data_IF_537211485238
#
_entry.id   IF_537211485238
#
_cell.length_a   1.000
_cell.length_b   1.000
_cell.length_c   1.000
_cell.angle_alpha   90.00
_cell.angle_beta   90.00
_cell.angle_gamma   90.00
#
_symmetry.space_group_name_H-M   'P 1'
#
loop_
_entity.id
_entity.type
_entity.pdbx_description
1 polymer ?
#
# COMPACT_ATOMS: atom_id res chain seq x y z
N UNK A 1 -18.71 13.12 -21.64
CA UNK A 1 -18.10 12.76 -23.37
C UNK A 1 -17.61 11.59 -23.46
N UNK A 2 -16.77 10.67 -21.92
CA UNK A 2 -16.15 9.82 -21.94
C UNK A 2 -17.07 8.73 -21.86
N UNK A 3 -18.43 8.67 -20.88
CA UNK A 3 -19.16 7.26 -20.40
C UNK A 3 -19.55 7.28 -21.95
N UNK A 4 -19.83 8.61 -23.66
CA UNK A 4 -20.18 8.26 -24.73
C UNK A 4 -19.79 7.08 -25.20
N UNK A 5 -18.49 7.31 -25.51
CA UNK A 5 -17.23 6.73 -25.85
C UNK A 5 -17.23 5.49 -25.85
N UNK A 6 -17.02 5.20 -24.08
CA UNK A 6 -17.11 4.10 -23.77
C UNK A 6 -17.95 3.71 -22.29
N UNK A 7 -19.35 3.03 -22.52
CA UNK A 7 -20.31 3.22 -21.69
C UNK A 7 -19.51 2.30 -20.53
N UNK A 8 -18.67 1.00 -20.53
CA UNK A 8 -18.09 0.01 -19.38
C UNK A 8 -16.99 0.97 -18.68
N UNK A 9 -16.64 2.39 -18.70
CA UNK A 9 -15.14 2.67 -18.20
C UNK A 9 -15.89 2.91 -17.19
N UNK A 10 -15.91 2.21 -15.65
CA UNK A 10 -15.93 2.40 -14.77
C UNK A 10 -15.87 3.91 -13.85
N UNK A 11 -14.50 4.07 -14.32
CA UNK A 11 -14.20 4.90 -13.62
C UNK A 11 -14.94 6.80 -14.30
N UNK A 12 -15.09 6.73 -14.95
CA UNK A 12 -15.91 7.93 -15.48
C UNK A 12 -17.46 7.90 -14.73
N UNK A 13 -18.08 6.81 -14.52
CA UNK A 13 -19.24 6.88 -13.63
C UNK A 13 -18.55 7.44 -12.15
N UNK A 14 -17.87 6.40 -11.58
CA UNK A 14 -17.42 7.17 -10.22
C UNK A 14 -17.11 8.60 -9.79
N UNK A 15 -16.07 8.82 -11.11
CA UNK A 15 -15.81 10.28 -10.97
C UNK A 15 -17.11 11.35 -11.40
N UNK A 16 -18.01 10.95 -12.03
CA UNK A 16 -19.18 11.84 -12.08
C UNK A 16 -20.02 11.91 -11.23
N UNK A 17 -20.34 10.52 -10.68
CA UNK A 17 -20.80 10.47 -9.21
C UNK A 17 -20.34 11.23 -7.85
N UNK A 18 -18.97 11.61 -7.82
CA UNK A 18 -18.28 12.64 -6.83
C UNK A 18 -18.10 13.45 -7.05
N UNK A 19 -18.24 14.16 -8.27
CA UNK A 19 -19.03 15.81 -8.70
C UNK A 19 -19.89 15.77 -8.61
N UNK A 20 -21.22 14.98 -9.03
CA UNK A 20 -22.35 15.16 -8.51
C UNK A 20 -22.68 14.91 -7.33
N UNK A 21 -21.77 14.83 -6.53
CA UNK A 21 -22.13 14.91 -5.03
C UNK A 21 -22.17 16.25 -4.50
N UNK A 22 -20.57 16.48 -5.18
CA UNK A 22 -20.25 17.62 -4.23
C UNK A 22 -20.81 18.97 -4.86
N UNK A 23 -21.68 19.12 -6.30
CA UNK A 23 -22.47 20.35 -6.86
C UNK A 23 -23.87 20.19 -6.07
N UNK A 24 -24.49 19.09 -5.27
CA UNK A 24 -25.49 18.77 -4.57
C UNK A 24 -26.44 18.11 -5.06
N UNK A 25 -26.11 17.36 -6.74
CA UNK A 25 -26.95 16.46 -7.34
C UNK A 25 -26.74 15.03 -6.77
N UNK A 26 -27.24 14.83 -5.38
CA UNK A 26 -26.85 13.55 -5.07
C UNK A 26 -27.88 12.40 -5.51
N UNK A 27 -29.09 12.38 -6.12
CA UNK A 27 -29.96 11.60 -6.62
C UNK A 27 -28.97 11.32 -7.99
N UNK A 28 -28.29 12.20 -8.25
CA UNK A 28 -28.04 11.57 -9.74
C UNK A 28 -26.48 10.68 -9.37
N UNK A 29 -25.97 11.28 -8.61
CA UNK A 29 -24.43 10.28 -7.56
C UNK A 29 -24.66 9.37 -7.49
N UNK A 30 -26.11 8.77 -6.69
CA UNK A 30 -26.68 7.20 -6.59
C UNK A 30 -26.53 6.98 -7.74
N UNK A 31 -27.42 7.22 -8.19
CA UNK A 31 -27.72 6.51 -10.12
C UNK A 31 -26.45 6.58 -11.07
N UNK A 32 -25.24 7.33 -10.84
CA UNK A 32 -23.92 6.68 -11.01
C UNK A 32 -23.07 5.53 -10.46
N UNK A 33 -23.30 5.27 -9.19
CA UNK A 33 -22.59 4.67 -8.17
C UNK A 33 -23.35 3.40 -8.17
N UNK A 34 -24.53 3.10 -8.65
CA UNK A 34 -25.50 1.87 -8.84
C UNK A 34 -25.06 1.21 -10.33
N UNK A 35 -24.59 2.27 -11.36
CA UNK A 35 -23.74 1.23 -12.79
C UNK A 35 -22.48 0.96 -12.04
N UNK A 36 -21.38 1.47 -11.16
CA UNK A 36 -20.24 0.99 -10.51
C UNK A 36 -20.58 -0.11 -9.64
N UNK A 37 -21.54 -0.03 -9.23
CA UNK A 37 -21.94 -1.44 -8.05
C UNK A 37 -22.23 -2.22 -9.17
N UNK A 38 -23.00 -1.69 -10.39
CA UNK A 38 -23.52 -3.55 -11.28
C UNK A 38 -22.15 -3.60 -12.01
N UNK A 39 -21.14 -2.97 -12.23
CA UNK A 39 -19.61 -2.96 -12.67
C UNK A 39 -18.78 -3.89 -11.83
N UNK A 40 -18.60 -3.41 -10.76
CA UNK A 40 -17.93 -4.10 -9.53
C UNK A 40 -19.00 -4.51 -8.79
N UNK A 41 -19.17 -5.04 -7.97
CA UNK A 41 -20.07 -5.46 -7.22
C UNK A 41 -19.45 -5.76 -5.71
N UNK A 42 -18.17 -6.15 -5.91
CA UNK A 42 -17.58 -6.59 -4.42
C UNK A 42 -16.26 -5.30 -3.93
N UNK A 43 -16.61 -4.33 -4.53
CA UNK A 43 -16.18 -2.86 -4.21
C UNK A 43 -16.61 -2.58 -2.67
N UNK A 44 -15.81 -2.76 -2.03
CA UNK A 44 -16.32 -1.62 -0.16
C UNK A 44 -16.74 -0.22 -0.41
N UNK A 45 -15.94 0.14 -1.02
CA UNK A 45 -15.65 1.65 -1.10
C UNK A 45 -17.14 2.28 -2.00
N UNK A 46 -17.37 1.56 -2.51
CA UNK A 46 -18.30 1.80 -3.42
C UNK A 46 -19.97 2.38 -3.07
N UNK A 47 -19.98 0.79 -2.15
CA UNK A 47 -21.17 0.62 -1.13
C UNK A 47 -21.06 1.63 -0.07
N UNK A 48 -20.23 1.78 0.47
CA UNK A 48 -19.57 2.74 1.58
C UNK A 48 -20.13 4.14 1.21
N UNK A 49 -19.85 4.58 0.26
CA UNK A 49 -20.14 6.17 -0.36
C UNK A 49 -21.54 6.29 -0.98
N UNK A 50 -21.71 5.13 -1.25
CA UNK A 50 -23.57 5.11 -1.51
C UNK A 50 -24.29 5.61 -0.88
N UNK A 51 -23.74 4.67 0.32
CA UNK A 51 -24.03 4.78 1.90
C UNK A 51 -24.44 5.96 2.29
N UNK A 52 -23.38 6.63 2.33
CA UNK A 52 -23.14 8.34 2.73
C UNK A 52 -24.22 8.93 1.68
N UNK A 53 -24.11 8.94 0.78
CA UNK A 53 -25.05 9.52 -0.20
C UNK A 53 -26.19 9.48 -0.04
N UNK A 54 -27.23 8.04 0.35
CA UNK A 54 -28.19 7.48 0.93
C UNK A 54 -28.58 8.04 2.19
N UNK A 55 -27.82 8.38 3.36
CA UNK A 55 -27.58 8.93 4.49
C UNK A 55 -28.12 10.27 4.59
N UNK A 56 -27.73 10.96 3.44
CA UNK A 56 -27.70 12.54 3.02
C UNK A 56 -29.30 13.21 2.39
N UNK A 57 -29.49 11.99 1.90
CA UNK A 57 -31.14 12.16 1.06
C UNK A 57 -32.47 11.25 1.91
N UNK A 58 -31.43 11.09 3.09
CA UNK A 58 -32.34 10.58 4.38
C UNK A 58 -33.30 9.20 3.68
N UNK A 59 -32.69 8.16 2.98
CA UNK A 59 -32.50 7.09 2.59
C UNK A 59 -31.95 5.68 3.80
N UNK A 60 -32.44 5.48 4.95
CA UNK A 60 -31.95 5.28 6.17
C UNK A 60 -31.99 3.70 5.83
N UNK A 61 -32.93 3.54 4.92
CA UNK A 61 -32.82 1.65 4.73
C UNK A 61 -31.89 1.27 3.71
N UNK A 62 -31.70 2.37 2.86
CA UNK A 62 -31.01 2.05 1.46
C UNK A 62 -29.13 2.23 2.06
N UNK A 63 -29.14 3.14 2.80
CA UNK A 63 -27.68 3.32 3.48
C UNK A 63 -27.59 2.39 3.95
N UNK A 64 -28.55 1.34 5.22
CA UNK A 64 -28.40 0.71 6.29
C UNK A 64 -27.76 -0.27 5.17
N UNK A 65 -28.93 -1.04 4.03
CA UNK A 65 -27.84 -2.22 3.13
C UNK A 65 -26.59 -2.04 2.93
N UNK A 66 -26.35 -0.87 2.50
CA UNK A 66 -24.92 -0.38 1.25
C UNK A 66 -23.91 -0.50 2.80
N UNK A 67 -23.99 -0.05 4.13
CA UNK A 67 -23.18 -0.50 4.62
C UNK A 67 -22.79 -1.85 5.50
N UNK A 68 -24.06 -2.44 5.75
CA UNK A 68 -23.82 -4.13 5.63
C UNK A 68 -23.53 -4.82 4.49
N UNK A 69 -23.76 -4.07 3.62
CA UNK A 69 -22.58 -5.36 2.48
C UNK A 69 -21.25 -4.54 2.53
N UNK A 70 -21.00 -3.11 2.43
CA UNK A 70 -19.42 -2.92 2.75
C UNK A 70 -18.73 -3.68 3.99
N UNK A 71 -19.36 -3.75 5.27
CA UNK A 71 -19.29 -5.03 6.26
C UNK A 71 -19.15 -6.03 5.77
N UNK A 72 -20.01 -6.51 4.92
CA UNK A 72 -19.90 -8.19 4.70
C UNK A 72 -19.12 -8.46 3.86
N UNK A 73 -18.40 -7.75 2.64
CA UNK A 73 -17.16 -7.80 1.91
C UNK A 73 -15.94 -7.76 2.88
N UNK A 74 -15.71 -6.51 3.60
CA UNK A 74 -14.84 -5.90 4.97
C UNK A 74 -15.23 -6.25 6.29
N UNK A 75 -14.94 -7.18 6.89
CA UNK A 75 -15.66 -7.54 8.38
C UNK A 75 -14.55 -6.42 8.92
N UNK A 76 -13.71 -5.72 9.14
CA UNK A 76 -12.77 -5.09 10.03
C UNK A 76 -13.38 -3.44 9.66
N UNK A 77 -13.56 -3.63 8.64
CA UNK A 77 -14.37 -1.69 8.25
C UNK A 77 -15.18 -1.43 9.28
N UNK A 78 -14.29 -0.50 10.14
CA UNK A 78 -14.72 0.34 11.22
C UNK A 78 -15.56 1.65 11.02
N UNK A 79 -15.23 1.89 9.59
CA UNK A 79 -15.94 3.59 9.33
C UNK A 79 -17.54 2.67 8.87
N UNK A 80 -17.65 2.25 8.39
CA UNK A 80 -19.02 1.65 8.04
C UNK A 80 -19.78 0.82 9.57
N UNK A 81 -19.50 0.64 10.35
CA UNK A 81 -19.89 -0.12 11.18
C UNK A 81 -20.09 1.34 12.02
N UNK A 82 -19.29 2.23 12.09
CA UNK A 82 -19.94 3.75 12.85
C UNK A 82 -20.84 4.48 12.09
N UNK A 83 -21.12 4.32 10.98
CA UNK A 83 -21.83 4.78 9.71
C UNK A 83 -23.12 4.27 9.80
N UNK A 84 -23.23 3.09 9.91
CA UNK A 84 -24.39 2.19 9.95
C UNK A 84 -24.71 2.22 11.36
N UNK A 85 -24.03 2.58 12.84
CA UNK A 85 -24.62 2.96 13.93
C UNK A 85 -25.87 4.28 14.04
N UNK A 86 -24.67 4.80 13.32
CA UNK A 86 -25.52 6.61 13.10
C UNK A 86 -27.20 6.05 12.52
N UNK A 87 -26.95 5.60 11.63
CA UNK A 87 -28.51 5.08 10.72
C UNK A 87 -29.57 4.37 11.80
N UNK A 88 -29.14 3.35 12.13
CA UNK A 88 -29.77 2.74 13.53
C UNK A 88 -30.08 3.93 14.51
N UNK A 89 -29.88 4.75 14.72
CA UNK A 89 -30.16 5.45 15.92
C UNK A 89 -31.33 6.65 14.86
N UNK A 90 -30.68 6.88 13.71
CA UNK A 90 -32.06 7.54 13.12
C UNK A 90 -33.54 6.80 12.89
N UNK A 91 -32.99 5.16 12.54
CA UNK A 91 -34.36 4.46 12.57
C UNK A 91 -35.16 4.03 14.20
N UNK A 92 -34.16 4.74 15.00
CA UNK A 92 -34.55 4.37 16.55
C UNK A 92 -34.49 2.89 16.64
N UNK A 93 -33.82 2.22 16.02
CA UNK A 93 -32.83 0.44 16.40
C UNK A 93 -31.91 0.77 17.57
N UNK A 94 -31.68 1.66 18.95
CA UNK A 94 -30.82 1.84 19.72
C UNK A 94 -29.77 0.57 19.89
N UNK A 95 -30.66 -0.42 20.17
CA UNK A 95 -30.18 -1.67 20.36
C UNK A 95 -28.53 -2.39 19.29
N UNK A 96 -29.37 -1.86 17.98
CA UNK A 96 -28.16 -2.28 16.85
C UNK A 96 -27.31 -1.50 16.80
N UNK A 97 -27.17 0.30 16.70
CA UNK A 97 -26.36 1.16 17.10
C UNK A 97 -25.52 0.65 18.11
N UNK A 98 -25.60 0.12 19.51
CA UNK A 98 -25.14 0.15 20.52
C UNK A 98 -23.68 -1.44 20.28
N UNK A 99 -24.29 -2.26 19.35
CA UNK A 99 -23.73 -3.53 18.96
C UNK A 99 -22.90 -2.75 17.87
N UNK A 100 -22.90 -2.33 17.28
CA UNK A 100 -22.59 -1.63 15.88
C UNK A 100 -20.92 -0.77 16.37
N UNK A 101 -21.18 0.28 17.58
CA UNK A 101 -20.35 0.71 18.07
C UNK A 101 -19.53 0.22 19.24
N UNK A 102 -20.06 -0.71 19.33
CA UNK A 102 -19.36 -1.62 20.64
C UNK A 102 -18.04 -2.86 19.12
N UNK A 103 -18.94 -3.16 18.07
CA UNK A 103 -17.95 -3.69 17.44
C UNK A 103 -17.02 -2.92 16.92
N UNK A 104 -17.15 -1.72 16.42
CA UNK A 104 -16.23 -0.70 15.54
C UNK A 104 -15.24 -0.31 16.59
N UNK A 105 -15.47 0.21 18.22
CA UNK A 105 -14.09 -0.35 19.38
C UNK A 105 -13.17 -1.85 19.51
N UNK A 106 -14.50 -2.72 19.35
CA UNK A 106 -13.35 -3.72 19.51
C UNK A 106 -12.27 -4.61 17.91
N UNK A 107 -12.76 -3.29 17.23
CA UNK A 107 -11.56 -3.75 15.48
C UNK A 107 -10.75 -2.66 16.16
N UNK A 108 -10.82 -1.62 16.62
CA UNK A 108 -9.93 -0.40 17.18
C UNK A 108 -9.16 -0.83 17.98
N UNK A 109 -9.65 -1.40 18.55
CA UNK A 109 -8.55 -1.85 20.38
C UNK A 109 -7.69 -3.16 19.63
N UNK A 110 -8.11 -3.66 18.74
CA UNK A 110 -7.35 -5.12 17.67
C UNK A 110 -6.58 -4.09 17.60
N UNK A 111 -6.29 -3.02 16.22
CA UNK A 111 -5.59 -2.50 15.69
C UNK A 111 -4.44 -1.61 16.51
N UNK A 112 -5.21 -0.58 17.71
CA UNK A 112 -3.72 -0.69 18.94
C UNK A 112 -2.99 -1.15 19.27
N UNK A 113 -3.50 -2.77 19.61
CA UNK A 113 -2.87 -3.62 20.09
C UNK A 113 -1.65 -4.08 19.13
N UNK A 114 -2.07 -4.23 18.01
CA UNK A 114 -1.14 -4.81 17.07
C UNK A 114 -0.01 -3.73 16.67
N UNK A 115 -0.45 -1.90 16.64
CA UNK A 115 0.53 -1.53 16.79
C UNK A 115 1.69 -1.22 17.82
N UNK A 116 0.96 -1.46 18.86
CA UNK A 116 2.00 -1.88 20.10
C UNK A 116 2.48 -3.12 20.39
N UNK A 117 2.60 -4.08 19.27
CA UNK A 117 3.35 -5.05 19.20
C UNK A 117 2.97 -6.65 19.53
N UNK A 118 1.88 -6.86 20.00
CA UNK A 118 0.86 -7.86 19.84
C UNK A 118 0.91 -8.74 18.93
N UNK A 119 1.69 -9.84 18.43
CA UNK A 119 1.72 -10.83 17.50
C UNK A 119 0.03 -11.57 17.24
N UNK A 120 -0.69 -11.48 18.27
CA UNK A 120 -1.77 -12.26 18.12
C UNK A 120 -2.97 -11.00 17.81
N UNK A 121 -2.32 -9.82 17.23
CA UNK A 121 -4.09 -9.00 17.28
C UNK A 121 -3.80 -8.53 15.40
N UNK A 122 -3.29 -9.60 14.73
CA UNK A 122 -2.82 -9.64 13.22
C UNK A 122 -4.03 -9.62 12.64
N UNK A 123 -4.46 -8.89 12.32
CA UNK A 123 -5.55 -8.01 10.85
C UNK A 123 -5.19 -8.74 9.72
N UNK A 124 -6.18 -9.13 8.62
CA UNK A 124 -6.04 -9.19 7.48
C UNK A 124 -6.27 -8.59 6.69
N UNK A 125 -5.22 -7.82 6.27
CA UNK A 125 -4.32 -6.71 5.25
C UNK A 125 -4.47 -7.39 3.96
N UNK A 126 -5.28 -8.35 3.69
CA UNK A 126 -4.68 -9.22 2.43
C UNK A 126 -5.19 -8.82 1.00
N UNK A 127 -4.13 -9.13 -0.11
CA UNK A 127 -4.33 -9.01 -1.17
C UNK A 127 -5.57 -8.55 -1.25
N UNK A 128 -6.45 -9.55 -1.27
CA UNK A 128 -8.33 -9.24 -1.60
C UNK A 128 -8.75 -8.03 -1.05
N UNK A 129 -8.32 -7.09 0.17
CA UNK A 129 -8.71 -5.95 0.48
C UNK A 129 -8.57 -4.62 -0.62
N UNK A 130 -7.22 -5.36 -1.57
CA UNK A 130 -6.72 -4.18 -2.60
C UNK A 130 -8.26 -4.19 -3.55
N UNK A 131 -8.09 -5.54 -3.97
CA UNK A 131 -9.11 -6.04 -5.29
C UNK A 131 -10.82 -5.75 -4.86
N UNK A 132 -10.98 -5.79 -3.37
CA UNK A 132 -12.07 -5.02 -2.85
C UNK A 132 -12.50 -3.44 -3.24
N UNK A 133 -11.19 -2.98 -2.61
CA UNK A 133 -10.94 -1.17 -2.97
C UNK A 133 -10.61 -0.67 -4.03
N UNK A 134 -10.06 -1.70 -5.47
CA UNK A 134 -9.78 -1.38 -6.69
C UNK A 134 -11.09 -1.18 -7.63
N UNK A 135 -11.89 -0.01 -8.24
CA UNK A 135 -12.20 0.30 -9.01
C UNK A 135 -12.46 -0.90 -10.26
N UNK A 136 -11.31 -1.01 -10.99
CA UNK A 136 -11.27 -1.98 -11.60
C UNK A 136 -10.90 -3.09 -11.73
N UNK A 137 -10.76 -3.92 -10.59
CA UNK A 137 -10.23 -5.02 -10.11
C UNK A 137 -11.44 -6.32 -11.30
N UNK A 138 -12.09 -5.86 -11.64
CA UNK A 138 -12.76 -6.62 -12.36
C UNK A 138 -12.24 -6.37 -14.50
N UNK A 139 -11.39 -5.28 -14.42
CA UNK A 139 -11.57 -4.76 -15.85
C UNK A 139 -9.56 -5.24 -16.49
N UNK A 140 -9.01 -5.34 -15.19
CA UNK A 140 -7.14 -5.15 -15.98
C UNK A 140 -7.09 -6.01 -16.80
N UNK A 141 -7.93 -6.59 -17.69
CA UNK A 141 -7.78 -7.61 -18.54
C UNK A 141 -7.59 -6.95 -19.71
N UNK A 142 -7.97 -5.69 -19.90
CA UNK A 142 -7.79 -4.55 -20.95
C UNK A 142 -7.01 -3.42 -21.01
N UNK A 143 -5.91 -3.71 -20.61
CA UNK A 143 -5.25 -2.35 -20.65
C UNK A 143 -3.77 -2.35 -21.98
N UNK A 144 -4.88 -2.15 -23.06
CA UNK A 144 -4.26 -1.98 -24.18
C UNK A 144 -4.72 -1.01 -24.81
N UNK A 145 -3.68 0.07 -25.11
CA UNK A 145 -4.28 1.83 -26.34
C UNK A 145 -5.51 2.28 -25.38
N UNK A 146 -5.10 3.26 -25.18
CA UNK A 146 -5.18 4.90 -25.54
C UNK A 146 -3.71 6.12 -24.75
N UNK A 147 -3.01 6.41 -25.77
CA UNK A 147 -1.97 7.09 -26.06
C UNK A 147 -3.17 8.31 -25.98
N UNK A 148 -4.11 8.96 -24.91
CA UNK A 148 -4.72 10.53 -25.29
C UNK A 148 -4.03 11.29 -24.54
N UNK A 149 -2.99 12.47 -24.87
CA UNK A 149 -2.65 13.49 -24.50
C UNK A 149 -3.92 13.86 -23.27
N UNK A 150 -4.14 13.96 -21.83
CA UNK A 150 -5.00 14.41 -20.85
C UNK A 150 -4.86 15.79 -20.47
N UNK A 151 -4.64 16.91 -21.53
CA UNK A 151 -4.51 17.96 -20.65
C UNK A 151 -4.93 18.31 -19.45
N UNK A 152 -4.56 18.88 -18.50
CA UNK A 152 -5.10 19.37 -17.47
C UNK A 152 -5.50 17.86 -15.97
N UNK A 153 -4.93 17.43 -15.70
CA UNK A 153 -4.52 16.83 -14.63
C UNK A 153 -3.65 17.07 -13.69
N UNK A 154 -3.77 17.70 -12.54
CA UNK A 154 -3.01 17.97 -11.18
C UNK A 154 -2.16 16.51 -11.10
N UNK A 155 -1.11 16.46 -11.79
CA UNK A 155 -0.13 15.64 -11.92
C UNK A 155 0.55 15.59 -10.65
N UNK A 156 -0.09 14.80 -9.62
CA UNK A 156 0.59 14.18 -8.58
C UNK A 156 2.04 13.45 -8.63
N UNK A 157 3.26 14.62 -8.72
CA UNK A 157 4.07 13.74 -9.14
C UNK A 157 4.77 13.04 -7.51
N UNK A 158 5.00 11.57 -7.55
CA UNK A 158 4.85 10.90 -6.02
C UNK A 158 6.84 10.49 -6.56
N UNK A 159 7.13 10.49 -4.92
CA UNK A 159 8.44 9.79 -4.71
C UNK A 159 8.53 8.68 -5.56
N UNK A 160 9.75 8.22 -5.93
CA UNK A 160 9.98 6.69 -6.65
C UNK A 160 10.04 5.45 -5.32
N UNK A 161 9.45 5.07 -5.26
CA UNK A 161 9.14 3.59 -4.79
C UNK A 161 10.74 3.10 -4.06
N UNK A 162 10.07 2.74 -2.86
CA UNK A 162 11.30 1.96 -2.23
C UNK A 162 11.69 0.67 -2.40
N UNK A 163 13.07 0.13 -2.13
CA UNK A 163 13.61 -1.05 -2.89
C UNK A 163 13.37 -1.72 -1.90
N UNK A 164 13.96 -3.01 -2.08
CA UNK A 164 13.75 -3.95 -1.59
C UNK A 164 13.72 -5.47 -1.78
N UNK A 165 14.04 -6.74 -1.53
CA UNK A 165 14.82 -7.28 -1.95
C UNK A 165 13.24 -8.78 -2.19
N UNK A 166 13.70 -9.16 -3.25
CA UNK A 166 12.17 -9.97 -3.95
C UNK A 166 13.18 -11.31 -4.73
N UNK A 167 12.10 -12.51 -4.86
CA UNK A 167 12.40 -13.41 -5.39
C UNK A 167 12.78 -13.07 -6.86
N UNK A 168 13.32 -13.86 -7.65
CA UNK A 168 13.51 -13.55 -9.13
C UNK A 168 13.32 -15.36 -9.40
N UNK A 169 12.16 -15.13 -10.77
CA UNK A 169 12.05 -16.58 -11.11
C UNK A 169 13.49 -16.80 -12.08
N UNK A 170 13.72 -17.99 -12.64
CA UNK A 170 14.48 -18.26 -13.73
C UNK A 170 14.47 -17.44 -14.89
N UNK A 171 13.19 -17.53 -15.60
CA UNK A 171 12.60 -16.56 -16.84
C UNK A 171 12.55 -15.21 -16.43
N UNK A 172 12.47 -14.60 -15.10
CA UNK A 172 12.78 -12.67 -14.88
C UNK A 172 14.32 -12.84 -15.15
N UNK A 173 14.91 -13.92 -14.62
CA UNK A 173 16.78 -13.70 -14.69
C UNK A 173 17.29 -13.57 -16.19
N UNK A 174 16.13 -13.97 -17.24
CA UNK A 174 16.36 -14.27 -18.94
C UNK A 174 15.68 -12.65 -19.42
N UNK A 175 15.30 -12.19 -18.85
CA UNK A 175 14.29 -10.94 -19.33
C UNK A 175 15.13 -9.79 -19.42
N UNK A 176 16.65 -9.68 -18.65
CA UNK A 176 17.58 -8.61 -18.70
C UNK A 176 16.78 -7.02 -18.05
N UNK A 177 15.91 -7.32 -17.15
CA UNK A 177 14.97 -6.19 -16.54
C UNK A 177 16.37 -5.54 -15.46
N UNK A 178 16.17 -4.27 -15.35
CA UNK A 178 17.51 -3.64 -14.77
C UNK A 178 17.44 -3.88 -13.38
N UNK A 179 18.89 -4.92 -12.99
CA UNK A 179 19.12 -5.23 -11.53
C UNK A 179 20.09 -4.52 -10.96
N UNK A 180 19.58 -3.99 -9.95
CA UNK A 180 20.69 -3.17 -9.16
C UNK A 180 22.13 -3.73 -8.61
N UNK A 181 23.22 -3.27 -8.70
CA UNK A 181 24.33 -4.18 -7.72
C UNK A 181 23.83 -4.13 -6.90
N UNK A 182 24.12 -5.37 -5.72
CA UNK A 182 24.34 -4.89 -4.45
C UNK A 182 25.59 -6.43 -3.68
N UNK A 183 26.35 -5.97 -3.28
CA UNK A 183 27.25 -7.04 -2.77
C UNK A 183 26.14 -8.20 -1.85
N UNK A 184 25.66 -8.19 -0.86
CA UNK A 184 24.55 -9.30 -0.06
C UNK A 184 23.95 -9.80 -0.70
N UNK A 185 23.10 -9.65 -2.01
CA UNK A 185 22.44 -9.99 -3.23
C UNK A 185 23.64 -10.79 -4.25
N UNK A 186 24.12 -10.47 -4.53
CA UNK A 186 25.35 -11.19 -5.12
C UNK A 186 25.44 -12.63 -4.37
N UNK A 187 26.67 -12.32 -2.86
CA UNK A 187 26.59 -13.51 -1.60
C UNK A 187 25.85 -14.25 -2.10
N UNK A 188 24.45 -14.12 -1.66
CA UNK A 188 23.20 -14.58 -1.46
C UNK A 188 22.69 -15.77 -2.70
N UNK A 189 23.36 -14.72 -3.52
CA UNK A 189 22.46 -16.22 -5.24
C UNK A 189 23.89 -16.77 -5.52
N UNK A 190 25.18 -16.44 -5.08
CA UNK A 190 25.95 -17.29 -5.37
C UNK A 190 26.01 -18.96 -4.42
N UNK A 191 25.68 -18.20 -3.27
CA UNK A 191 26.01 -19.55 -2.19
C UNK A 191 24.95 -20.48 -2.27
N UNK A 192 23.74 -19.97 -3.05
CA UNK A 192 22.66 -20.69 -3.48
C UNK A 192 22.67 -21.42 -4.68
N UNK A 193 24.03 -20.68 -5.97
CA UNK A 193 23.56 -21.12 -7.19
C UNK A 193 22.41 -20.46 -8.24
N UNK A 194 22.15 -19.59 -7.69
CA UNK A 194 21.11 -18.97 -8.21
C UNK A 194 19.64 -20.16 -8.22
N UNK A 195 19.05 -20.41 -7.04
CA UNK A 195 18.30 -21.42 -7.30
C UNK A 195 18.01 -21.64 -5.22
N UNK A 196 17.17 -20.96 -4.73
CA UNK A 196 16.86 -19.33 -5.17
C UNK A 196 17.53 -18.78 -5.54
N UNK A 197 16.93 -17.37 -6.35
CA UNK A 197 17.60 -16.51 -6.71
C UNK A 197 17.38 -15.21 -6.58
N UNK A 198 17.40 -14.18 -5.64
CA UNK A 198 16.98 -12.62 -5.70
C UNK A 198 17.12 -11.96 -5.73
N UNK A 199 16.95 -10.86 -6.10
CA UNK A 199 16.86 -9.57 -6.67
C UNK A 199 16.46 -8.10 -5.84
N UNK A 200 17.26 -7.10 -6.00
CA UNK A 200 16.68 -5.99 -5.26
C UNK A 200 16.44 -4.98 -6.32
N UNK A 201 14.86 -4.30 -5.99
CA UNK A 201 14.24 -3.18 -6.97
C UNK A 201 13.21 -3.21 -6.33
N UNK A 202 12.76 -1.69 -7.24
CA UNK A 202 11.41 -0.80 -6.74
C UNK A 202 10.41 -0.97 -7.18
N UNK A 203 10.03 -2.06 -7.94
CA UNK A 203 8.87 -2.46 -9.04
C UNK A 203 8.53 -3.71 -8.76
N UNK A 204 7.42 -3.51 -8.54
CA UNK A 204 6.76 -5.34 -8.39
C UNK A 204 6.84 -6.34 -9.63
N UNK A 205 7.77 -7.50 -9.27
CA UNK A 205 7.47 -8.24 -9.83
C UNK A 205 6.79 -9.11 -10.42
N UNK A 206 6.15 -9.46 -11.40
CA UNK A 206 4.87 -10.40 -12.10
C UNK A 206 5.43 -11.62 -12.00
N UNK A 207 4.39 -12.79 -11.00
CA UNK A 207 4.41 -13.99 -11.00
C UNK A 207 3.21 -14.40 -11.39
N UNK A 208 3.63 -15.63 -11.90
CA UNK A 208 1.99 -16.11 -12.54
C UNK A 208 1.23 -16.67 -11.27
N UNK A 209 -0.24 -16.31 -11.34
CA UNK A 209 -0.57 -16.80 -10.00
C UNK A 209 -0.46 -18.76 -9.67
N UNK A 210 -0.89 -19.06 -10.30
CA UNK A 210 0.30 -20.51 -10.09
C UNK A 210 1.12 -21.01 -9.84
N UNK A 211 2.07 -19.92 -9.83
CA UNK A 211 2.79 -20.68 -9.72
C UNK A 211 3.44 -19.90 -8.51
N UNK A 212 3.11 -18.94 -7.80
CA UNK A 212 3.53 -18.21 -6.44
C UNK A 212 2.63 -19.17 -5.45
N UNK A 213 1.72 -19.50 -5.98
CA UNK A 213 1.04 -20.45 -4.65
C UNK A 213 1.47 -21.65 -3.94
N UNK A 214 1.70 -22.47 -5.39
CA UNK A 214 2.14 -23.47 -5.95
C UNK A 214 3.65 -23.74 -4.88
N UNK A 215 4.68 -22.36 -5.04
CA UNK A 215 5.93 -22.15 -4.57
C UNK A 215 5.55 -21.60 -3.46
N UNK A 216 4.95 -21.06 -2.44
CA UNK A 216 4.98 -21.03 -1.62
C UNK A 216 4.30 -21.86 -0.44
N UNK A 217 3.62 -23.07 -1.18
CA UNK A 217 2.92 -24.12 -0.30
C UNK A 217 4.42 -25.11 -0.31
N UNK A 218 5.09 -25.40 -1.44
CA UNK A 218 6.66 -25.62 -1.63
C UNK A 218 7.82 -25.54 -0.12
N UNK A 219 7.85 -23.95 -0.33
CA UNK A 219 8.69 -23.11 0.82
C UNK A 219 7.78 -23.46 2.56
N UNK A 220 6.47 -23.19 2.48
CA UNK A 220 5.69 -23.89 3.60
C UNK A 220 5.87 -25.15 4.45
N UNK A 221 6.28 -26.47 3.48
CA UNK A 221 6.38 -27.45 3.84
C UNK A 221 8.23 -27.47 4.14
N UNK A 222 8.97 -26.82 4.02
CA UNK A 222 10.04 -26.60 4.00
C UNK A 222 10.14 -25.86 5.16
N UNK A 223 9.88 -24.89 5.70
CA UNK A 223 9.30 -24.10 7.11
C UNK A 223 9.07 -25.09 8.05
N UNK A 224 8.10 -25.80 7.52
CA UNK A 224 7.52 -26.86 9.13
C UNK A 224 8.46 -27.90 9.57
N UNK A 225 9.34 -28.61 8.13
CA UNK A 225 10.77 -29.71 8.68
C UNK A 225 11.33 -29.10 9.36
N UNK A 226 12.07 -28.07 8.77
CA UNK A 226 13.42 -27.26 9.05
C UNK A 226 13.69 -26.27 9.62
N UNK A 227 12.58 -25.47 9.54
CA UNK A 227 12.47 -23.91 10.02
C UNK A 227 13.90 -23.21 9.49
N UNK A 228 13.84 -23.58 7.92
CA UNK A 228 14.55 -23.31 6.85
C UNK A 228 14.73 -21.38 7.11
N UNK A 229 15.55 -20.93 6.83
CA UNK A 229 15.84 -19.09 7.07
C UNK A 229 15.31 -19.41 5.63
N UNK A 230 16.18 -19.15 4.52
CA UNK A 230 16.05 -19.58 3.16
C UNK A 230 14.47 -19.36 3.16
N UNK A 231 13.91 -20.29 3.09
CA UNK A 231 12.23 -20.79 2.82
C UNK A 231 11.83 -19.37 3.40
N UNK A 232 12.09 -18.99 4.89
CA UNK A 232 11.43 -17.77 5.41
C UNK A 232 11.43 -16.21 4.75
N UNK A 233 12.66 -16.00 4.11
CA UNK A 233 12.92 -14.80 3.40
C UNK A 233 12.52 -14.96 2.10
N UNK A 234 12.40 -16.22 1.23
CA UNK A 234 12.00 -16.17 0.04
C UNK A 234 10.10 -16.01 0.15
N UNK A 235 10.26 -16.87 1.49
CA UNK A 235 7.83 -16.39 1.47
C UNK A 235 7.64 -15.30 1.68
N UNK A 236 8.19 -14.88 2.46
CA UNK A 236 8.16 -13.37 3.07
C UNK A 236 8.47 -12.40 1.78
N UNK A 237 9.53 -12.34 1.00
CA UNK A 237 9.34 -11.68 0.18
C UNK A 237 8.33 -11.96 -1.37
N UNK A 238 8.06 -13.11 -1.23
CA UNK A 238 6.75 -12.91 -2.01
C UNK A 238 5.42 -12.45 -1.64
N UNK A 239 5.33 -12.51 -0.02
CA UNK A 239 4.33 -12.30 0.39
C UNK A 239 4.41 -10.38 0.12
N UNK A 240 4.87 -9.93 0.61
CA UNK A 240 5.66 -8.76 0.51
C UNK A 240 5.54 -8.27 -0.90
N UNK A 241 5.71 -8.76 -2.31
CA UNK A 241 5.73 -8.61 -3.08
C UNK A 241 4.04 -8.40 -3.99
N UNK A 242 3.48 -9.55 -2.76
CA UNK A 242 1.76 -9.76 -2.96
C UNK A 242 1.22 -8.64 -2.43
N UNK A 243 1.68 -7.75 -1.35
CA UNK A 243 0.83 -6.88 -0.63
C UNK A 243 0.50 -7.69 0.66
N UNK A 244 0.61 -8.64 1.01
CA UNK A 244 0.60 -9.27 2.03
C UNK A 244 1.23 -9.25 3.45
N UNK A 245 1.51 -8.30 3.48
CA UNK A 245 2.41 -7.12 4.15
C UNK A 245 2.42 -7.50 6.06
N UNK A 246 1.50 -8.45 6.66
CA UNK A 246 1.44 -8.90 7.71
C UNK A 246 2.10 -10.35 7.68
N UNK A 247 1.96 -11.08 6.61
CA UNK A 247 2.59 -13.00 6.53
C UNK A 247 3.68 -12.22 6.45
N UNK A 248 4.41 -11.20 5.49
CA UNK A 248 5.89 -11.08 5.11
C UNK A 248 6.50 -10.72 6.54
N UNK A 249 5.80 -9.77 7.23
CA UNK A 249 6.59 -9.32 8.52
C UNK A 249 6.72 -10.86 9.74
N UNK A 250 6.09 -11.47 9.64
CA UNK A 250 5.78 -12.86 10.53
C UNK A 250 6.97 -13.52 10.11
N UNK A 251 7.45 -13.76 8.78
CA UNK A 251 8.14 -14.73 8.11
C UNK A 251 9.63 -13.39 8.48
N UNK A 252 9.94 -12.78 8.25
CA UNK A 252 10.73 -11.72 8.40
C UNK A 252 11.75 -12.13 9.90
N UNK A 253 10.33 -11.74 10.40
CA UNK A 253 10.61 -11.40 12.44
C UNK A 253 10.81 -12.93 12.64
N UNK A 254 10.65 -13.92 11.77
CA UNK A 254 11.15 -15.54 12.63
C UNK A 254 12.79 -15.95 12.02
N UNK A 255 12.93 -15.11 10.91
CA UNK A 255 14.46 -15.41 10.97
C UNK A 255 15.35 -14.25 11.85
N UNK A 256 14.58 -13.21 12.50
CA UNK A 256 15.10 -12.58 13.28
C UNK A 256 15.32 -12.99 14.39
N UNK A 257 14.60 -14.26 14.98
CA UNK A 257 14.31 -14.08 16.32
C UNK A 257 15.78 -15.84 16.30
N UNK A 258 16.73 -16.30 15.32
CA UNK A 258 17.46 -17.07 15.28
C UNK A 258 18.84 -16.44 14.65
N UNK A 259 18.77 -15.34 13.82
CA UNK A 259 19.58 -14.42 12.98
C UNK A 259 19.19 -12.85 12.98
N UNK A 260 19.45 -12.17 14.39
CA UNK A 260 19.35 -10.93 14.63
C UNK A 260 20.33 -10.32 13.44
N UNK A 261 21.13 -10.81 12.75
CA UNK A 261 22.29 -9.88 12.00
C UNK A 261 22.22 -9.91 10.71
N UNK A 262 20.44 -10.98 10.38
CA UNK A 262 20.38 -10.99 8.65
C UNK A 262 20.05 -9.95 8.00
N UNK A 263 20.80 -9.16 7.23
CA UNK A 263 20.48 -8.18 6.84
C UNK A 263 19.41 -7.96 5.82
N UNK A 264 19.78 -8.95 5.17
CA UNK A 264 18.31 -8.78 3.98
C UNK A 264 17.01 -9.28 4.84
N UNK A 265 16.99 -10.00 5.57
CA UNK A 265 15.09 -10.42 6.84
C UNK A 265 15.05 -9.11 7.34
N UNK A 266 16.17 -8.33 7.88
CA UNK A 266 15.72 -6.48 8.80
C UNK A 266 15.80 -5.71 7.68
N UNK A 267 16.07 -5.60 6.54
CA UNK A 267 15.66 -4.61 5.09
C UNK A 267 14.08 -4.64 4.89
N UNK A 268 14.05 -6.34 4.88
CA UNK A 268 12.56 -6.61 3.96
C UNK A 268 11.69 -6.56 5.13
N UNK A 269 12.16 -6.32 6.11
CA UNK A 269 10.63 -6.11 7.86
C UNK A 269 10.63 -4.80 7.95
N UNK A 270 11.73 -4.03 7.54
CA UNK A 270 11.45 -2.37 8.03
C UNK A 270 10.85 -2.09 6.43
N UNK A 271 10.71 -2.58 5.26
CA UNK A 271 10.27 -2.44 4.23
C UNK A 271 8.68 -2.94 4.31
N UNK A 272 9.11 -3.81 4.74
CA UNK A 272 7.27 -4.37 4.69
C UNK A 272 6.34 -3.59 6.13
N UNK A 273 6.77 -3.19 7.10
CA UNK A 273 6.17 -2.14 7.99
C UNK A 273 5.88 -0.83 7.43
N UNK A 274 6.91 -0.10 6.23
CA UNK A 274 6.95 0.75 5.56
C UNK A 274 5.80 0.68 4.80
N UNK A 275 5.71 -0.23 4.11
CA UNK A 275 4.68 -0.79 2.76
C UNK A 275 2.94 -0.70 3.42
N UNK A 276 3.27 -1.68 4.92
CA UNK A 276 1.82 -1.39 5.21
C UNK A 276 1.38 -0.26 6.10
N UNK A 277 2.39 0.57 6.52
CA UNK A 277 1.62 2.33 6.84
C UNK A 277 1.19 2.58 5.48
N UNK A 278 1.64 2.99 4.59
CA UNK A 278 1.32 3.81 3.23
C UNK A 278 -0.05 3.39 2.69
N UNK A 279 -0.05 1.86 3.21
CA UNK A 279 -0.94 1.14 2.21
C UNK A 279 -2.32 1.48 3.43
N UNK A 280 -2.18 1.58 4.51
CA UNK A 280 -3.45 2.06 5.87
C UNK A 280 -3.15 3.45 5.44
N UNK A 281 -2.72 4.51 5.29
CA UNK A 281 -2.99 6.09 5.22
C UNK A 281 -3.69 5.65 3.62
N UNK A 282 -3.51 5.13 2.61
CA UNK A 282 -3.99 5.30 1.10
C UNK A 282 -5.13 4.78 1.18
N UNK A 283 -5.60 3.65 2.08
CA UNK A 283 -6.90 3.44 2.47
C UNK A 283 -7.92 4.91 3.36
N UNK A 284 -7.15 5.58 3.92
CA UNK A 284 -7.87 6.64 5.27
C UNK A 284 -7.60 8.14 4.34
N UNK A 285 -7.02 7.73 3.14
CA UNK A 285 -7.23 8.98 2.59
C UNK A 285 -7.86 9.12 1.18
N UNK A 286 -8.61 7.62 0.95
CA UNK A 286 -9.59 7.48 -0.06
C UNK A 286 -10.59 7.75 0.25
N UNK A 287 -10.94 8.01 1.61
CA UNK A 287 -12.21 7.73 2.31
C UNK A 287 -12.60 8.94 2.12
N UNK A 288 -13.99 9.80 1.74
CA UNK A 288 -14.45 10.90 1.71
C UNK A 288 -14.27 11.10 3.12
N UNK A 289 -14.34 12.55 3.66
CA UNK A 289 -14.53 13.04 5.34
C UNK A 289 -15.91 13.94 5.01
N UNK A 290 -16.89 12.84 5.75
CA UNK A 290 -17.90 13.69 6.53
C UNK A 290 -17.82 13.52 7.68
N UNK A 291 -17.60 14.04 8.45
CA UNK A 291 -17.69 14.93 9.94
C UNK A 291 -16.44 16.28 9.78
N UNK A 292 -17.37 17.11 10.22
CA UNK A 292 -17.00 18.62 10.52
C UNK A 292 -15.61 18.63 10.57
N UNK A 293 -15.36 19.73 10.51
CA UNK A 293 -13.79 20.82 10.52
C UNK A 293 -13.18 20.45 11.65
N UNK A 294 -14.22 20.33 13.04
CA UNK A 294 -13.05 20.60 14.24
C UNK A 294 -12.00 19.25 14.75
N UNK A 295 -12.07 17.95 14.12
CA UNK A 295 -10.92 17.26 14.62
C UNK A 295 -9.86 16.93 13.64
N UNK A 296 -9.04 17.23 13.05
CA UNK A 296 -7.68 17.37 12.21
C UNK A 296 -7.46 16.73 13.45
N UNK A 297 -7.46 15.69 13.97
CA UNK A 297 -5.92 14.96 14.55
C UNK A 297 -5.69 13.98 13.24
N UNK A 298 -4.53 14.97 12.31
CA UNK A 298 -4.09 14.20 11.86
C UNK A 298 -3.20 13.04 12.11
N UNK A 299 -3.48 11.65 12.21
CA UNK A 299 -2.77 10.66 12.92
C UNK A 299 -1.45 10.43 12.21
N UNK A 300 -0.61 11.41 12.74
CA UNK A 300 1.37 11.36 11.98
C UNK A 300 1.24 9.84 12.49
N UNK A 301 1.27 9.25 11.25
CA UNK A 301 1.94 7.58 11.15
C UNK A 301 3.50 7.97 11.66
N UNK A 302 3.55 7.01 13.27
CA UNK A 302 5.06 6.71 13.70
C UNK A 302 5.70 5.70 12.81
N UNK A 303 6.87 6.37 12.03
CA UNK A 303 7.64 5.64 11.23
C UNK A 303 8.62 5.08 12.28
N UNK A 304 8.98 5.30 13.37
CA UNK A 304 10.48 4.85 14.47
C UNK A 304 10.51 3.40 14.64
N UNK A 305 9.85 2.75 13.94
CA UNK A 305 10.56 0.95 14.17
C UNK A 305 11.04 1.03 12.63
N UNK A 306 10.58 1.44 11.37
CA UNK A 306 11.01 1.68 10.16
C UNK A 306 12.11 1.94 10.15
N UNK A 307 12.59 3.29 10.72
CA UNK A 307 13.85 4.36 10.99
C UNK A 307 14.83 3.10 11.29
N UNK A 308 14.20 2.64 12.59
CA UNK A 308 15.26 2.13 13.46
C UNK A 308 15.58 0.37 13.08
N UNK A 309 14.57 -0.30 12.45
CA UNK A 309 15.08 -1.35 11.14
C UNK A 309 16.24 -0.72 9.73
N UNK A 310 16.25 0.27 9.33
CA UNK A 310 16.96 1.13 8.54
C UNK A 310 18.67 0.93 9.18
N UNK A 311 18.48 2.08 10.18
CA UNK A 311 19.58 1.62 10.83
C UNK A 311 20.38 0.81 11.56
N UNK A 312 19.52 -0.18 12.11
CA UNK A 312 20.59 -1.77 12.64
C UNK A 312 20.67 -2.39 10.75
N UNK A 313 20.05 -1.84 9.72
CA UNK A 313 21.09 -2.37 8.58
C UNK A 313 22.37 -1.92 8.31
N UNK A 314 22.18 -0.47 8.49
CA UNK A 314 23.30 0.21 8.32
C UNK A 314 24.34 0.04 9.60
N UNK A 315 24.01 -0.54 10.40
CA UNK A 315 24.87 -0.79 11.89
C UNK A 315 25.92 -2.09 11.27
N UNK A 316 25.13 -2.85 10.08
CA UNK A 316 25.57 -3.95 9.75
C UNK A 316 26.48 -3.78 8.61
N UNK A 317 25.67 -3.04 7.67
CA UNK A 317 26.79 -2.10 6.33
C UNK A 317 26.41 -0.97 6.41
N UNK A 318 27.35 -0.33 6.96
CA UNK A 318 27.27 1.68 6.94
C UNK A 318 27.29 1.78 5.26
N UNK A 319 27.70 1.23 4.47
CA UNK A 319 27.41 1.75 2.97
C UNK A 319 26.03 0.50 2.22
N UNK A 320 25.05 -0.05 2.81
CA UNK A 320 24.25 -0.51 2.51
C UNK A 320 23.13 0.35 1.68
N UNK A 321 23.44 1.55 0.42
CA UNK A 321 22.82 2.13 -0.12
C UNK A 321 21.12 2.44 -0.61
N UNK A 322 20.84 1.27 -0.11
CA UNK A 322 19.17 0.80 -0.10
C UNK A 322 18.57 1.42 0.79
N UNK A 323 19.14 0.60 2.24
CA UNK A 323 18.46 1.33 3.69
C UNK A 323 18.74 2.83 3.45
N UNK A 324 19.48 3.69 2.81
CA UNK A 324 19.63 5.21 2.97
C UNK A 324 18.43 5.56 2.05
N UNK A 325 18.63 5.20 1.10
CA UNK A 325 17.46 5.43 -0.13
C UNK A 325 15.93 5.35 0.81
N UNK A 326 15.56 4.20 0.97
CA UNK A 326 14.41 4.00 2.12
C UNK A 326 14.36 4.94 3.17
N UNK A 327 14.96 4.92 3.80
CA UNK A 327 15.15 5.52 4.77
C UNK A 327 14.95 7.51 4.90
N UNK A 328 15.77 7.51 3.45
CA UNK A 328 15.07 9.13 3.03
C UNK A 328 13.76 9.52 2.36
N UNK A 329 13.33 8.32 1.78
CA UNK A 329 11.59 8.53 1.49
C UNK A 329 10.90 8.71 2.72
N UNK A 330 11.36 7.58 3.85
CA UNK A 330 10.62 7.56 5.04
C UNK A 330 10.88 9.28 5.79
N UNK A 331 12.02 9.62 5.90
CA UNK A 331 11.72 11.28 6.40
C UNK A 331 11.28 11.95 5.94
N UNK A 332 11.34 12.33 4.12
CA UNK A 332 10.39 12.88 3.33
C UNK A 332 9.08 12.57 3.56
N UNK A 333 8.33 11.37 3.76
CA UNK A 333 6.89 11.20 3.67
C UNK A 333 6.62 11.68 5.36
N UNK A 334 7.53 11.78 6.45
CA UNK A 334 7.47 12.47 7.94
C UNK A 334 7.15 13.72 7.40
N UNK A 335 7.77 14.49 7.10
CA UNK A 335 7.98 15.80 6.36
C UNK A 335 9.04 16.34 6.75
N UNK A 336 9.94 15.56 7.55
CA UNK A 336 11.90 15.72 7.60
C UNK A 336 12.34 16.21 6.51
N UNK A 337 11.55 17.08 5.67
CA UNK A 337 12.53 17.26 3.99
C UNK A 337 13.87 17.55 4.20
N UNK A 338 14.77 18.86 4.87
CA UNK A 338 16.15 18.84 4.91
C UNK A 338 16.82 17.50 5.14
N UNK A 339 16.38 16.86 5.71
CA UNK A 339 17.35 15.52 6.17
C UNK A 339 16.79 14.35 5.89
N UNK A 340 16.00 14.45 5.10
CA UNK A 340 15.74 13.62 4.00
C UNK A 340 16.40 13.91 2.49
N UNK A 341 16.84 15.29 1.94
CA UNK A 341 17.72 15.54 1.32
C UNK A 341 19.37 15.29 1.62
N UNK A 342 19.21 15.46 3.21
CA UNK A 342 20.68 15.01 3.15
C UNK A 342 21.33 13.68 3.13
N UNK A 343 19.76 12.97 3.75
CA UNK A 343 20.15 11.42 3.67
C UNK A 343 20.42 10.96 1.97
N UNK A 344 20.07 11.41 1.25
CA UNK A 344 19.75 11.34 -0.60
C UNK A 344 21.47 11.73 -0.83
N UNK A 345 21.75 13.30 -0.25
CA UNK A 345 23.25 13.52 -0.35
C UNK A 345 24.18 12.36 -0.27
N UNK A 346 23.86 11.47 0.89
CA UNK A 346 24.44 10.58 1.05
C UNK A 346 24.53 9.28 -0.05
N UNK A 347 23.04 8.43 -0.25
CA UNK A 347 22.96 7.63 -1.54
C UNK A 347 23.94 7.83 -2.58
N UNK A 348 23.71 9.17 -2.79
CA UNK A 348 24.57 9.61 -4.09
C UNK A 348 25.98 9.84 -4.01
N UNK A 349 26.54 10.37 -3.09
CA UNK A 349 28.34 9.77 -2.74
C UNK A 349 28.36 8.83 -2.70
N UNK A 350 27.97 7.90 -2.33
CA UNK A 350 27.99 6.24 -2.23
C UNK A 350 27.98 5.65 -3.36
N UNK A 351 26.87 5.70 -4.37
CA UNK A 351 26.54 5.21 -5.44
C UNK A 351 25.79 6.58 -6.42
N UNK A 352 26.17 6.91 -7.74
CA UNK A 352 26.19 8.13 -8.37
C UNK A 352 25.18 7.31 -9.39
N UNK A 353 24.67 6.40 -9.79
CA UNK A 353 24.02 5.47 -10.70
C UNK A 353 22.24 5.55 -10.58
N UNK A 354 21.87 5.62 -9.27
CA UNK A 354 20.98 5.80 -8.72
C UNK A 354 20.24 6.90 -9.14
N UNK A 355 19.33 6.32 -10.38
CA UNK A 355 18.48 7.68 -11.04
C UNK A 355 17.16 8.02 -9.64
N UNK A 356 16.74 7.29 -9.40
CA UNK A 356 15.71 7.42 -8.49
C UNK A 356 16.09 8.64 -7.05
N UNK A 357 17.21 8.37 -6.80
CA UNK A 357 17.85 9.65 -5.67
C UNK A 357 17.87 10.87 -6.46
N UNK A 358 18.12 11.03 -7.35
CA UNK A 358 18.29 12.18 -8.17
C UNK A 358 16.87 12.21 -8.57
N UNK A 359 15.66 12.13 -8.95
CA UNK A 359 14.63 12.09 -9.13
C UNK A 359 13.91 12.88 -7.57
N UNK A 360 13.67 11.64 -6.66
CA UNK A 360 13.25 11.69 -5.26
C UNK A 360 13.78 13.10 -4.58
N UNK A 361 15.21 13.51 -4.52
CA UNK A 361 15.34 14.89 -4.03
C UNK A 361 15.54 16.07 -4.64
N UNK A 362 15.58 15.84 -6.47
CA UNK A 362 14.84 16.86 -7.14
C UNK A 362 13.60 17.15 -6.71
N UNK A 363 12.69 16.11 -6.32
CA UNK A 363 11.48 16.66 -5.93
C UNK A 363 11.26 17.69 -4.39
N UNK A 364 12.26 17.66 -3.94
CA UNK A 364 12.70 17.63 -2.40
C UNK A 364 12.54 18.97 -2.54
N UNK A 365 13.81 19.68 -3.33
CA UNK A 365 14.32 20.88 -4.28
C UNK A 365 12.82 21.65 -4.38
N UNK A 366 12.28 21.09 -5.36
CA UNK A 366 11.01 21.76 -5.73
C UNK A 366 10.12 22.21 -4.68
N UNK A 367 9.76 21.08 -3.93
CA UNK A 367 9.03 21.45 -2.62
C UNK A 367 10.11 22.80 -1.85
N UNK A 368 10.85 22.56 -1.79
CA UNK A 368 11.74 23.75 -1.04
C UNK A 368 11.63 25.17 -2.10
N UNK A 369 11.69 25.42 -3.05
CA UNK A 369 11.80 26.28 -4.07
C UNK A 369 13.00 26.41 -4.16
N UNK A 370 13.87 25.44 -4.43
CA UNK A 370 15.56 25.48 -4.53
C UNK A 370 15.72 24.95 -6.07
N UNK A 371 14.72 25.53 -7.56
CA UNK A 371 14.56 25.52 -7.96
C UNK A 371 15.84 24.63 -9.48
N UNK A 372 16.97 25.29 -9.36
CA UNK A 372 18.15 25.26 -9.85
C UNK A 372 18.94 23.76 -9.65
N UNK A 373 19.11 23.04 -8.09
CA UNK A 373 19.03 21.90 -8.02
C UNK A 373 18.40 20.92 -8.43
N UNK A 374 16.71 21.74 -8.22
CA UNK A 374 16.03 20.72 -9.03
C UNK A 374 16.01 20.18 -10.04
N UNK A 375 16.08 21.38 -11.35
CA UNK A 375 17.18 20.93 -12.28
C UNK A 375 17.38 20.42 -13.09
N UNK A 376 18.84 20.34 -12.04
CA UNK A 376 20.32 19.90 -12.15
C UNK A 376 19.87 18.44 -11.86
N UNK A 377 19.09 17.72 -11.03
CA UNK A 377 18.76 16.21 -9.95
C UNK A 377 17.69 15.64 -11.79
N UNK A 378 16.71 16.37 -11.43
CA UNK A 378 15.90 15.80 -12.25
C UNK A 378 16.70 15.91 -14.20
N UNK A 379 17.55 16.25 -15.03
CA UNK A 379 18.18 16.01 -15.91
C UNK A 379 19.15 15.00 -15.37
N UNK A 380 19.15 14.57 -14.32
CA UNK A 380 20.16 13.20 -14.20
C UNK A 380 19.76 11.97 -14.09
N UNK A 381 18.28 12.18 -13.58
CA UNK A 381 17.26 11.32 -13.24
C UNK A 381 16.65 10.56 -14.68
N UNK A 382 17.35 11.27 -15.99
CA UNK A 382 16.22 10.95 -17.40
C UNK A 382 16.02 12.04 -17.66
#
# INVERSE_FOLDING_TARGET
EVIRIDSNYIYAYYNRAMLRAEVGEKNAAIRDLDKVVEMNPDNILIYFNRGLLKMDIRDWYGAYDDFTESIHLYPDFVKAYLARAAVNQELKDFEAADKDHYLAMQIMDRYKRMKEGDKNALVDTTANFQKLIDINARHDEVRDVINGRVQDKKVIIELQDVFYVQYLSLDSLRSGKVQYYNRHIMDYNQAHNYNPAITLCNKDLVYPADFAESYVEELTGRIMQTGDADAYLIRGSIYLNQKEYAKAIEDLSAILEKEPDNLLALFNLANARMLMFDYIESVDDKIPRIVGEQQQMQRKIDYSQVIEGYNECLRIDSDFVFALFNMANVYAKNGEIERAIETFNQVLRLDKDIAEAYFNRGLLYIYTGQKALANADLSKAG
#
